data_IF_635764845432
#
_entry.id   IF_635764845432
#
_cell.length_a   1.000
_cell.length_b   1.000
_cell.length_c   1.000
_cell.angle_alpha   90.00
_cell.angle_beta   90.00
_cell.angle_gamma   90.00
#
_symmetry.space_group_name_H-M   'P 1'
#
loop_
_entity.id
_entity.type
_entity.pdbx_description
1 polymer ?
#
# COMPACT_ATOMS: atom_id res chain seq x y z
N UNK A 1 -39.10 21.80 23.56
CA UNK A 1 -39.96 23.28 23.09
C UNK A 1 -40.11 23.87 24.93
N UNK A 2 -39.40 24.33 25.84
CA UNK A 2 -39.76 24.62 26.59
C UNK A 2 -40.37 25.98 26.56
N UNK A 3 -41.65 26.46 26.71
CA UNK A 3 -42.62 27.21 26.26
C UNK A 3 -42.53 28.62 27.13
N UNK A 4 -42.54 29.82 26.26
CA UNK A 4 -42.95 31.21 27.11
C UNK A 4 -42.83 32.14 28.12
N UNK A 5 -42.13 31.25 28.92
CA UNK A 5 -41.03 32.15 29.61
C UNK A 5 -40.03 32.07 30.40
N UNK A 6 -38.69 32.70 29.39
CA UNK A 6 -37.50 32.18 28.75
C UNK A 6 -36.60 31.61 29.98
N UNK A 7 -36.36 30.42 30.34
CA UNK A 7 -35.58 29.69 30.96
C UNK A 7 -34.58 30.59 30.20
N UNK A 8 -33.50 30.90 31.03
CA UNK A 8 -32.29 31.40 30.49
C UNK A 8 -31.18 30.45 30.54
N UNK A 9 -30.45 29.77 29.73
CA UNK A 9 -28.84 28.80 29.79
C UNK A 9 -27.99 30.01 30.53
N UNK A 10 -27.78 29.51 32.04
CA UNK A 10 -26.60 29.91 32.54
C UNK A 10 -25.39 29.38 31.65
N UNK A 11 -25.17 28.01 31.90
CA UNK A 11 -23.67 27.58 31.52
C UNK A 11 -24.45 26.46 30.82
N UNK A 12 -23.51 25.70 29.36
CA UNK A 12 -23.57 24.49 29.00
C UNK A 12 -21.78 23.99 28.52
N UNK A 13 -21.71 22.68 28.66
CA UNK A 13 -20.45 22.27 28.95
C UNK A 13 -20.36 20.66 27.69
N UNK A 14 -19.98 20.33 26.58
CA UNK A 14 -19.65 19.28 26.07
C UNK A 14 -18.49 18.71 25.71
N UNK A 15 -18.34 16.88 25.69
CA UNK A 15 -17.14 16.28 25.95
C UNK A 15 -18.12 15.33 24.53
N UNK A 16 -17.23 15.29 23.76
CA UNK A 16 -17.89 14.22 22.51
C UNK A 16 -19.29 14.48 22.30
N UNK A 17 -20.03 13.64 22.31
CA UNK A 17 -21.93 13.68 21.83
C UNK A 17 -22.37 14.64 23.81
N UNK A 18 -21.61 14.15 24.27
CA UNK A 18 -22.11 14.44 26.15
C UNK A 18 -22.14 15.44 26.04
N UNK A 19 -22.96 16.30 27.19
CA UNK A 19 -22.95 17.55 27.39
C UNK A 19 -23.97 17.77 28.89
N UNK A 20 -23.46 19.05 29.71
CA UNK A 20 -24.38 19.18 30.94
C UNK A 20 -24.77 20.92 30.61
N UNK A 21 -26.39 20.76 30.69
CA UNK A 21 -26.74 22.25 30.99
C UNK A 21 -26.83 22.77 32.33
N UNK A 22 -26.63 24.09 32.74
CA UNK A 22 -27.32 25.03 33.70
C UNK A 22 -27.93 25.63 33.41
N UNK A 23 -29.21 25.88 33.77
CA UNK A 23 -30.63 26.99 32.87
C UNK A 23 -31.22 27.56 34.47
N UNK A 24 -31.94 28.42 34.50
CA UNK A 24 -32.57 29.09 35.32
C UNK A 24 -33.81 29.55 35.07
N UNK A 25 -34.95 29.48 35.59
CA UNK A 25 -36.93 30.11 35.27
C UNK A 25 -36.34 30.88 36.45
N UNK A 26 -36.31 32.64 35.81
CA UNK A 26 -36.48 33.71 36.77
C UNK A 26 -38.16 33.79 37.32
N UNK A 27 -39.32 32.90 36.63
CA UNK A 27 -40.35 33.41 36.73
C UNK A 27 -40.74 32.40 37.86
N UNK A 28 -40.06 31.02 37.88
CA UNK A 28 -40.07 30.21 39.11
C UNK A 28 -39.37 30.42 40.28
N UNK A 29 -38.01 31.34 39.99
CA UNK A 29 -36.99 31.26 40.68
C UNK A 29 -36.06 29.48 41.10
N UNK A 30 -36.18 29.06 39.93
CA UNK A 30 -35.71 27.74 39.85
C UNK A 30 -34.91 27.16 38.74
N UNK A 31 -33.54 26.57 39.39
CA UNK A 31 -32.44 26.39 38.52
C UNK A 31 -32.71 24.64 38.17
N UNK A 32 -32.60 24.57 36.88
CA UNK A 32 -32.62 23.61 36.32
C UNK A 32 -31.07 23.01 35.27
N UNK A 33 -30.74 21.46 35.87
CA UNK A 33 -29.34 20.82 35.41
C UNK A 33 -29.52 19.92 34.84
N UNK A 34 -29.25 19.63 33.52
CA UNK A 34 -29.24 18.66 32.45
C UNK A 34 -28.39 18.10 31.95
N UNK A 35 -28.24 16.62 32.53
CA UNK A 35 -27.62 15.59 31.69
C UNK A 35 -27.99 15.08 30.60
N UNK A 36 -27.35 15.07 29.20
CA UNK A 36 -27.73 15.22 27.63
C UNK A 36 -26.59 13.69 27.18
N UNK A 37 -26.90 12.94 26.21
CA UNK A 37 -26.59 12.72 24.80
C UNK A 37 -27.08 13.05 23.43
N UNK A 38 -25.98 14.20 22.59
CA UNK A 38 -26.77 14.10 21.29
C UNK A 38 -27.68 15.41 21.75
N UNK A 39 -28.06 16.02 22.28
CA UNK A 39 -29.01 16.61 22.28
C UNK A 39 -30.31 16.18 23.32
N UNK A 40 -30.58 15.21 23.24
CA UNK A 40 -31.60 14.44 24.35
C UNK A 40 -31.37 14.29 25.66
N UNK A 41 -32.25 14.59 26.47
CA UNK A 41 -32.24 14.95 28.07
C UNK A 41 -32.23 13.69 28.13
N UNK A 42 -31.19 13.03 29.21
CA UNK A 42 -31.15 11.66 29.92
C UNK A 42 -31.72 11.93 31.35
N UNK A 43 -31.18 12.99 32.15
CA UNK A 43 -31.43 13.45 33.51
C UNK A 43 -31.55 15.40 33.80
N UNK A 44 -32.65 15.42 34.62
CA UNK A 44 -33.18 16.67 34.72
C UNK A 44 -32.96 16.77 36.09
N UNK A 45 -32.56 17.54 37.05
CA UNK A 45 -32.51 18.11 38.42
C UNK A 45 -33.35 19.24 38.21
N UNK A 46 -34.00 19.70 38.91
CA UNK A 46 -34.33 21.40 39.81
C UNK A 46 -34.54 21.49 40.84
N UNK A 47 -33.42 22.30 40.86
CA UNK A 47 -33.66 23.39 42.74
C UNK A 47 -33.86 24.55 42.73
N UNK A 48 -34.55 24.68 43.75
CA UNK A 48 -34.77 26.58 44.04
C UNK A 48 -33.06 26.87 44.64
N UNK A 49 -32.32 26.15 45.15
CA UNK A 49 -31.06 26.45 46.18
C UNK A 49 -29.97 26.34 44.76
N UNK A 50 -29.65 27.62 44.50
CA UNK A 50 -28.27 27.94 43.36
C UNK A 50 -27.14 26.60 43.80
N UNK A 51 -26.54 26.77 45.38
CA UNK A 51 -25.26 25.66 45.47
C UNK A 51 -25.62 24.69 45.27
N UNK A 52 -26.88 24.15 45.44
CA UNK A 52 -27.34 22.63 44.52
C UNK A 52 -27.14 22.33 43.55
N UNK A 53 -27.75 23.61 42.78
CA UNK A 53 -28.05 22.96 41.47
C UNK A 53 -26.22 23.81 40.96
N UNK A 54 -25.41 24.53 41.59
CA UNK A 54 -24.09 24.63 40.62
C UNK A 54 -23.47 22.85 41.18
N UNK A 55 -23.74 22.62 42.49
CA UNK A 55 -22.43 21.23 42.72
C UNK A 55 -23.86 20.12 41.53
N UNK A 56 -24.85 19.64 41.72
CA UNK A 56 -25.37 18.79 40.57
C UNK A 56 -25.02 18.95 38.88
N UNK A 57 -24.37 20.61 38.81
CA UNK A 57 -24.04 20.62 37.83
C UNK A 57 -22.29 20.05 37.12
N UNK A 58 -21.63 20.38 38.21
CA UNK A 58 -19.98 20.21 38.52
C UNK A 58 -20.02 18.67 38.30
N UNK A 59 -21.02 17.93 38.97
CA UNK A 59 -20.70 16.45 38.99
C UNK A 59 -21.65 15.57 38.11
N UNK A 60 -22.16 16.21 36.57
CA UNK A 60 -22.93 16.17 35.63
C UNK A 60 -21.44 16.65 34.67
N UNK A 61 -20.66 17.68 34.75
CA UNK A 61 -19.70 17.97 34.16
C UNK A 61 -18.96 16.50 34.32
N UNK A 62 -18.27 16.08 35.45
CA UNK A 62 -17.64 15.26 35.26
C UNK A 62 -17.41 13.86 34.62
N UNK A 63 -19.29 13.45 34.92
CA UNK A 63 -19.82 12.51 34.50
C UNK A 63 -19.72 12.52 32.65
N UNK A 64 -19.73 13.52 32.17
CA UNK A 64 -19.75 13.42 30.63
C UNK A 64 -18.20 13.42 30.43
N UNK A 65 -17.49 13.66 30.67
CA UNK A 65 -16.00 13.47 30.79
C UNK A 65 -15.89 11.86 30.40
N UNK A 66 -15.93 11.23 31.70
CA UNK A 66 -16.20 9.88 31.33
C UNK A 66 -16.65 8.82 30.75
N UNK A 67 -18.18 9.24 30.26
CA UNK A 67 -19.02 9.01 29.43
C UNK A 67 -18.16 8.65 27.69
N UNK A 68 -17.64 10.66 28.07
CA UNK A 68 -17.00 11.00 26.31
C UNK A 68 -15.72 9.72 25.72
N UNK A 69 -15.20 9.74 27.35
CA UNK A 69 -13.82 8.64 26.57
C UNK A 69 -13.59 7.50 26.10
N UNK A 70 -14.69 6.95 25.87
CA UNK A 70 -14.92 5.87 25.28
C UNK A 70 -15.34 6.19 23.75
N UNK A 71 -16.29 7.43 24.00
CA UNK A 71 -16.20 7.70 22.33
C UNK A 71 -15.33 8.11 21.88
N UNK A 72 -14.42 9.05 22.51
CA UNK A 72 -13.20 9.60 21.69
C UNK A 72 -12.15 8.55 21.35
N UNK A 73 -11.45 7.55 22.46
CA UNK A 73 -11.15 6.72 21.96
C UNK A 73 -11.52 5.67 21.07
N UNK A 74 -12.48 5.99 20.64
CA UNK A 74 -12.87 4.94 19.57
C UNK A 74 -12.55 5.59 18.08
N UNK A 75 -12.83 7.00 17.76
CA UNK A 75 -12.89 8.04 17.27
C UNK A 75 -11.24 7.86 16.46
N UNK A 76 -10.66 7.85 18.25
CA UNK A 76 -9.26 7.62 17.54
C UNK A 76 -8.57 6.71 16.81
N UNK A 77 -8.57 5.49 17.22
CA UNK A 77 -8.77 3.80 17.18
C UNK A 77 -9.00 3.57 15.51
N UNK A 78 -10.41 4.69 15.18
CA UNK A 78 -10.96 4.14 14.34
C UNK A 78 -10.18 4.84 12.89
N UNK A 79 -9.68 6.40 13.38
CA UNK A 79 -8.77 7.16 12.74
C UNK A 79 -7.31 6.27 12.52
N UNK A 80 -6.77 5.43 13.54
CA UNK A 80 -5.48 4.81 13.69
C UNK A 80 -5.25 3.79 12.50
N UNK A 81 -6.71 3.04 12.57
CA UNK A 81 -6.59 1.83 11.72
C UNK A 81 -6.87 2.23 10.62
N UNK A 82 -7.93 3.29 10.12
CA UNK A 82 -7.75 3.69 8.77
C UNK A 82 -6.44 4.16 8.02
N UNK A 83 -6.19 4.76 8.81
CA UNK A 83 -4.19 5.34 8.20
C UNK A 83 -3.83 4.07 8.15
N UNK A 84 -3.42 3.04 8.98
CA UNK A 84 -2.84 2.20 9.06
C UNK A 84 -3.30 1.16 7.34
N UNK A 85 -4.39 0.85 7.30
CA UNK A 85 -5.04 0.53 6.30
C UNK A 85 -4.32 0.94 4.92
N UNK A 86 -4.37 2.01 4.82
CA UNK A 86 -3.52 2.98 3.82
C UNK A 86 -2.28 2.72 3.52
N UNK A 87 -1.29 2.80 4.49
CA UNK A 87 0.06 2.90 4.79
C UNK A 87 0.44 1.21 4.14
N UNK A 88 -0.77 0.02 5.06
CA UNK A 88 -0.05 -1.22 4.11
C UNK A 88 -0.60 -0.99 2.37
N UNK A 89 -1.92 -0.78 2.24
CA UNK A 89 -1.85 -1.20 0.99
C UNK A 89 -1.10 -0.67 -0.05
N UNK A 90 -0.71 0.64 -0.01
CA UNK A 90 0.19 1.44 -0.91
C UNK A 90 1.82 0.20 -0.72
N UNK A 91 2.46 -0.21 0.55
CA UNK A 91 3.25 -1.15 0.60
C UNK A 91 3.29 -2.50 0.07
N UNK A 92 1.59 -3.11 -0.02
CA UNK A 92 1.92 -4.40 -1.17
C UNK A 92 1.55 -4.04 -2.47
N UNK A 93 0.99 -3.12 -2.51
CA UNK A 93 1.29 -2.45 -4.03
C UNK A 93 2.82 -2.14 -4.73
N UNK A 94 3.66 -1.68 -3.83
CA UNK A 94 4.58 -1.67 -4.00
C UNK A 94 5.81 -2.87 -4.32
N UNK A 95 5.61 -4.02 -3.49
CA UNK A 95 5.72 -4.95 -3.48
C UNK A 95 4.92 -6.08 -4.85
N UNK A 96 4.12 -5.75 -4.80
CA UNK A 96 3.21 -6.36 -6.07
C UNK A 96 3.93 -5.77 -7.37
N UNK A 97 4.24 -4.63 -7.46
CA UNK A 97 5.12 -3.89 -8.85
C UNK A 97 6.69 -4.98 -8.47
N UNK A 98 7.68 -4.81 -7.73
CA UNK A 98 8.96 -5.08 -7.46
C UNK A 98 8.75 -6.47 -7.84
N UNK A 99 7.60 -7.39 -7.27
CA UNK A 99 7.73 -8.47 -7.96
C UNK A 99 7.70 -9.15 -9.33
N UNK A 100 6.88 -8.18 -9.64
CA UNK A 100 6.88 -8.51 -11.56
C UNK A 100 7.74 -7.94 -12.05
N UNK A 101 8.77 -6.92 -11.55
CA UNK A 101 9.68 -6.29 -12.17
C UNK A 101 10.64 -7.40 -12.36
N UNK A 102 11.39 -8.27 -11.04
CA UNK A 102 12.06 -9.20 -10.95
C UNK A 102 11.33 -10.52 -11.84
N UNK A 103 10.41 -10.96 -11.62
CA UNK A 103 9.70 -12.06 -12.38
C UNK A 103 10.37 -11.99 -14.19
N UNK A 104 10.03 -10.84 -14.43
CA UNK A 104 10.68 -10.16 -15.70
C UNK A 104 12.10 -10.52 -15.96
N UNK A 105 12.98 -9.51 -14.92
CA UNK A 105 14.05 -9.46 -14.88
C UNK A 105 14.86 -11.13 -15.25
N UNK A 106 14.29 -12.10 -13.83
CA UNK A 106 14.52 -13.53 -14.32
C UNK A 106 13.95 -14.01 -15.78
N UNK A 107 13.07 -13.92 -16.48
CA UNK A 107 12.86 -14.73 -17.49
C UNK A 107 13.96 -14.27 -18.59
N UNK A 108 13.83 -12.62 -18.59
CA UNK A 108 14.82 -12.40 -19.45
C UNK A 108 16.14 -12.86 -19.47
N UNK A 109 16.88 -12.78 -18.16
CA UNK A 109 18.27 -13.52 -17.77
C UNK A 109 18.39 -14.92 -18.24
N UNK A 110 17.28 -15.52 -18.09
CA UNK A 110 17.27 -16.98 -18.80
C UNK A 110 17.29 -17.13 -20.31
N UNK A 111 16.08 -16.18 -20.94
CA UNK A 111 16.65 -16.39 -22.21
C UNK A 111 17.79 -15.94 -23.01
N UNK A 112 18.74 -15.18 -22.33
CA UNK A 112 20.27 -14.66 -22.47
C UNK A 112 21.00 -15.61 -22.54
N UNK A 113 20.61 -16.27 -21.17
CA UNK A 113 21.84 -17.86 -20.91
C UNK A 113 21.02 -18.53 -21.67
N UNK A 114 20.42 -18.90 -22.42
CA UNK A 114 20.18 -20.03 -23.44
C UNK A 114 20.38 -19.61 -24.99
N UNK A 115 20.70 -18.07 -25.23
CA UNK A 115 20.90 -17.51 -26.52
C UNK A 115 22.36 -17.79 -26.34
N UNK A 116 22.92 -17.53 -25.14
CA UNK A 116 24.75 -17.49 -24.90
C UNK A 116 24.93 -19.14 -25.28
N UNK A 117 24.31 -20.06 -24.96
CA UNK A 117 24.47 -21.76 -25.15
C UNK A 117 24.42 -22.29 -26.43
N UNK A 118 23.35 -21.44 -26.31
CA UNK A 118 23.00 -21.57 -28.67
C UNK A 118 23.64 -21.10 -29.57
N UNK A 119 24.42 -20.30 -28.96
CA UNK A 119 25.68 -19.63 -30.34
C UNK A 119 26.75 -20.38 -29.72
N UNK A 120 27.06 -20.58 -28.60
CA UNK A 120 28.68 -21.55 -28.29
C UNK A 120 28.23 -22.70 -29.25
N UNK A 121 27.14 -23.76 -28.60
CA UNK A 121 27.14 -24.69 -29.79
C UNK A 121 27.27 -24.79 -31.52
N UNK A 122 26.54 -23.81 -31.97
CA UNK A 122 26.54 -23.47 -33.34
C UNK A 122 28.01 -22.72 -33.46
N UNK A 123 29.03 -22.02 -33.05
CA UNK A 123 30.21 -21.68 -33.22
C UNK A 123 31.16 -22.86 -33.10
N UNK A 124 30.91 -24.19 -32.08
CA UNK A 124 31.84 -25.18 -31.95
C UNK A 124 31.33 -25.91 -33.55
N UNK A 125 29.97 -26.24 -33.72
CA UNK A 125 29.60 -26.91 -35.39
C UNK A 125 30.23 -26.33 -36.40
N UNK A 126 30.08 -24.76 -36.54
CA UNK A 126 31.00 -24.24 -37.77
C UNK A 126 32.59 -24.17 -37.65
N UNK A 127 33.01 -24.65 -36.34
CA UNK A 127 34.25 -24.86 -36.57
C UNK A 127 35.00 -26.52 -37.00
N UNK A 128 34.21 -27.21 -36.66
CA UNK A 128 33.81 -28.86 -37.02
C UNK A 128 34.06 -28.38 -38.35
N UNK A 129 32.68 -28.37 -38.82
CA UNK A 129 32.19 -27.69 -40.84
C UNK A 129 33.70 -27.14 -40.98
N UNK A 130 34.47 -26.46 -40.34
CA UNK A 130 35.31 -25.69 -41.08
C UNK A 130 36.70 -26.07 -40.78
N UNK A 131 36.59 -27.30 -40.17
CA UNK A 131 38.01 -28.07 -40.60
C UNK A 131 37.88 -29.07 -41.32
N UNK A 132 36.60 -30.02 -41.09
CA UNK A 132 36.07 -30.37 -42.10
C UNK A 132 36.00 -30.32 -43.73
N UNK A 133 36.11 -29.26 -43.87
CA UNK A 133 36.09 -28.09 -45.33
C UNK A 133 37.89 -27.95 -46.05
N UNK A 134 38.35 -27.72 -45.03
CA UNK A 134 40.30 -27.59 -45.03
C UNK A 134 41.04 -28.40 -45.23
N UNK A 135 39.94 -29.54 -44.85
CA UNK A 135 40.55 -31.27 -44.86
C UNK A 135 40.40 -31.41 -46.59
N UNK A 136 39.24 -31.51 -46.92
CA UNK A 136 38.62 -31.56 -47.81
C UNK A 136 39.44 -30.78 -49.54
N UNK A 137 39.54 -29.27 -49.01
CA UNK A 137 40.45 -28.54 -49.71
C UNK A 137 41.67 -29.36 -49.78
N UNK A 138 42.71 -29.37 -49.29
CA UNK A 138 43.77 -30.15 -49.14
C UNK A 138 44.01 -31.21 -49.43
N UNK A 139 42.96 -32.34 -49.82
CA UNK A 139 42.68 -33.71 -51.15
C UNK A 139 42.97 -33.28 -52.19
N UNK A 140 42.10 -32.00 -52.44
CA UNK A 140 41.53 -31.66 -53.80
C UNK A 140 42.88 -31.21 -54.44
N UNK A 141 43.61 -30.37 -53.46
CA UNK A 141 44.63 -29.68 -54.03
C UNK A 141 46.10 -30.88 -54.19
N UNK A 142 45.94 -31.72 -53.54
CA UNK A 142 46.61 -32.83 -53.47
C UNK A 142 46.89 -33.72 -54.81
N UNK A 143 45.56 -34.41 -55.33
CA UNK A 143 44.79 -34.53 -56.46
C UNK A 143 45.07 -34.12 -57.74
N UNK A 144 45.09 -32.58 -57.42
CA UNK A 144 44.61 -31.51 -58.95
C UNK A 144 46.49 -31.48 -59.18
N UNK A 145 46.98 -31.46 -57.77
CA UNK A 145 48.87 -31.73 -58.29
C UNK A 145 49.08 -32.68 -58.94
N UNK A 146 48.38 -34.39 -58.77
CA UNK A 146 48.57 -35.14 -59.50
C UNK A 146 48.48 -36.00 -60.53
N UNK A 147 47.17 -34.96 -60.82
CA UNK A 147 46.68 -35.02 -62.37
C UNK A 147 47.76 -34.18 -63.13
N UNK A 148 48.50 -32.76 -62.87
CA UNK A 148 49.30 -32.06 -63.34
C UNK A 148 50.66 -32.91 -63.99
N UNK A 149 50.99 -33.23 -63.01
CA UNK A 149 52.11 -34.04 -63.59
C UNK A 149 51.87 -35.54 -64.42
N UNK A 150 51.06 -36.06 -64.30
CA UNK A 150 50.37 -36.91 -64.99
C UNK A 150 50.30 -36.61 -66.45
N UNK A 151 49.74 -35.38 -66.77
CA UNK A 151 50.07 -34.65 -67.82
C UNK A 151 51.14 -33.86 -68.70
N UNK A 152 51.76 -33.52 -67.18
CA UNK A 152 53.60 -33.30 -67.84
C UNK A 152 54.42 -34.46 -68.28
N UNK A 153 54.16 -35.89 -67.88
CA UNK A 153 54.77 -36.70 -68.18
C UNK A 153 53.98 -37.64 -69.61
N UNK A 154 52.89 -37.12 -69.56
CA UNK A 154 52.01 -37.99 -70.88
C UNK A 154 52.59 -36.99 -72.19
N UNK A 155 53.24 -35.89 -72.07
CA UNK A 155 53.22 -34.63 -73.14
C UNK A 155 54.67 -35.26 -73.83
N UNK A 156 55.01 -35.80 -74.98
CA UNK A 156 56.70 -36.06 -75.81
C UNK A 156 56.58 -34.68 -76.08
N UNK A 157 58.31 -34.93 -75.77
CA UNK A 157 59.22 -33.36 -76.01
C UNK A 157 59.34 -33.65 -77.65
N UNK A 158 58.54 -33.01 -78.07
CA UNK A 158 58.55 -32.48 -79.53
C UNK A 158 59.87 -31.36 -79.82
N UNK A 159 61.00 -32.56 -80.47
CA UNK A 159 61.85 -32.06 -81.00
C UNK A 159 61.76 -30.74 -81.84
#
# INVERSE_FOLDING_TARGET
MLHDGRIVEMRTTYNGSYGASLMFDPREMTYYVALFQDKHLWRVIRSQEKNRAEMVYANFVQQTVQLADIEIRRTELEAQKAFLERVIALQANRAQQLQADLSVARSQQAEVAQRQRSAQEQAQALQVEKRAAQLQLRDLQEQVRQLEKQTETGLPAHK
#
